data_IF_913625220320
#
_entry.id   IF_913625220320
#
_cell.length_a   1.000
_cell.length_b   1.000
_cell.length_c   1.000
_cell.angle_alpha   90.00
_cell.angle_beta   90.00
_cell.angle_gamma   90.00
#
_symmetry.space_group_name_H-M   'P 1'
#
loop_
_entity.id
_entity.type
_entity.pdbx_description
1 polymer ?
#
# COMPACT_ATOMS: atom_id res chain seq x y z
N UNK A 1 31.26 2.48 9.71
CA UNK A 1 30.71 1.36 10.13
C UNK A 1 29.91 0.95 8.91
N UNK A 2 30.57 -0.54 8.09
CA UNK A 2 29.80 -1.17 7.16
C UNK A 2 28.12 -1.65 7.90
N UNK A 3 27.18 -0.88 6.55
CA UNK A 3 25.67 -1.56 7.07
C UNK A 3 25.41 -3.28 6.63
N UNK A 4 24.96 -3.55 7.83
CA UNK A 4 24.87 -4.87 8.15
C UNK A 4 23.86 -5.76 7.11
N UNK A 5 24.53 -6.74 6.16
CA UNK A 5 23.35 -7.04 5.21
C UNK A 5 22.63 -7.77 6.03
N UNK A 6 21.17 -7.87 5.30
CA UNK A 6 20.67 -9.00 5.38
C UNK A 6 21.01 -10.50 6.01
N UNK A 7 21.86 -10.89 5.62
CA UNK A 7 22.98 -11.89 5.52
C UNK A 7 23.13 -12.27 6.69
N UNK A 8 23.51 -11.43 7.79
CA UNK A 8 24.01 -10.90 8.92
C UNK A 8 23.08 -10.98 9.96
N UNK A 9 21.66 -11.08 9.45
CA UNK A 9 20.44 -11.34 10.39
C UNK A 9 19.93 -12.85 10.26
N UNK A 10 20.31 -13.50 9.91
CA UNK A 10 20.07 -14.84 8.90
C UNK A 10 18.53 -15.12 8.13
N UNK A 11 18.82 -13.85 7.36
CA UNK A 11 17.86 -13.77 6.32
C UNK A 11 18.09 -14.05 4.92
N UNK A 12 17.36 -14.92 4.03
CA UNK A 12 17.81 -15.31 2.33
C UNK A 12 16.88 -14.52 1.87
N UNK A 13 17.17 -14.13 0.74
CA UNK A 13 15.96 -13.35 -0.35
C UNK A 13 15.74 -14.55 -1.18
N UNK A 14 15.54 -15.65 -0.99
CA UNK A 14 14.67 -16.91 -1.64
C UNK A 14 13.20 -16.73 -1.50
N UNK A 15 12.44 -16.11 -2.87
CA UNK A 15 11.56 -15.94 -2.53
C UNK A 15 11.04 -14.98 -2.80
N UNK A 16 11.42 -13.49 -2.02
CA UNK A 16 11.43 -12.30 -2.10
C UNK A 16 11.32 -11.19 -3.75
N UNK A 17 11.61 -12.28 -5.05
CA UNK A 17 11.72 -11.30 -6.07
C UNK A 17 10.61 -11.15 -6.74
N UNK A 18 9.50 -11.31 -6.31
CA UNK A 18 8.01 -10.59 -6.91
C UNK A 18 7.77 -9.79 -5.69
N UNK A 19 8.09 -9.43 -4.65
CA UNK A 19 7.55 -8.10 -4.14
C UNK A 19 7.31 -6.79 -5.10
N UNK A 20 6.05 -6.53 -5.11
CA UNK A 20 5.90 -4.87 -5.83
C UNK A 20 6.00 -4.01 -5.36
N UNK A 21 7.28 -4.06 -4.79
CA UNK A 21 7.60 -3.04 -3.34
C UNK A 21 9.24 -2.54 -3.58
N UNK A 22 10.43 -2.35 -4.39
CA UNK A 22 11.59 -2.20 -3.88
C UNK A 22 11.94 -1.10 -2.62
N UNK A 23 13.24 -1.13 -2.31
CA UNK A 23 13.53 -0.55 -1.42
C UNK A 23 14.46 0.68 -1.60
N UNK A 24 14.24 1.74 -0.83
CA UNK A 24 15.23 2.80 -1.07
C UNK A 24 13.91 4.45 -1.35
N UNK A 25 15.04 5.15 -1.17
CA UNK A 25 14.30 6.79 -1.14
C UNK A 25 14.05 7.02 -2.69
N UNK A 26 15.05 6.88 -3.66
CA UNK A 26 14.80 7.13 -4.62
C UNK A 26 13.83 5.93 -5.46
N UNK A 27 13.66 5.04 -5.46
CA UNK A 27 12.40 4.08 -5.82
C UNK A 27 11.11 4.50 -5.43
N UNK A 28 11.11 4.89 -4.13
CA UNK A 28 10.23 5.09 -3.45
C UNK A 28 9.52 7.20 -3.96
N UNK A 29 10.49 7.36 -3.94
CA UNK A 29 10.09 9.21 -5.42
C UNK A 29 9.32 8.99 -6.87
N UNK A 30 10.31 8.04 -7.17
CA UNK A 30 9.90 7.68 -8.44
C UNK A 30 8.57 6.86 -8.81
N UNK A 31 7.72 6.21 -7.76
CA UNK A 31 7.13 5.25 -7.84
C UNK A 31 6.00 6.49 -7.10
N UNK A 32 6.14 7.36 -6.46
CA UNK A 32 5.07 8.70 -6.42
C UNK A 32 4.75 9.32 -7.78
N UNK A 33 6.09 9.82 -8.47
CA UNK A 33 6.27 11.12 -9.63
C UNK A 33 5.03 9.80 -10.68
N UNK A 34 5.14 8.55 -10.88
CA UNK A 34 4.37 7.83 -12.03
C UNK A 34 3.10 7.50 -11.63
N UNK A 35 2.90 7.41 -10.27
CA UNK A 35 1.49 7.01 -9.83
C UNK A 35 1.10 8.64 -9.83
N UNK A 36 1.61 9.82 -9.28
CA UNK A 36 0.55 10.77 -9.49
C UNK A 36 0.97 11.79 -10.88
N UNK A 37 1.24 11.01 -12.05
CA UNK A 37 1.73 11.69 -13.02
C UNK A 37 2.17 13.06 -13.36
N UNK A 38 2.91 12.89 -12.31
CA UNK A 38 3.71 14.51 -11.98
C UNK A 38 5.20 14.68 -13.19
N UNK A 39 5.37 13.66 -14.07
CA UNK A 39 6.04 13.30 -14.65
C UNK A 39 5.59 13.83 -16.20
N UNK A 40 6.22 15.21 -16.52
CA UNK A 40 5.92 16.05 -17.88
C UNK A 40 7.23 14.68 -18.67
N UNK A 41 6.34 13.72 -19.89
CA UNK A 41 7.62 12.57 -20.86
C UNK A 41 7.80 13.48 -21.36
N UNK A 42 8.92 13.62 -21.50
CA UNK A 42 9.67 14.57 -22.77
C UNK A 42 9.63 13.45 -24.30
N UNK A 43 8.52 14.26 -25.10
CA UNK A 43 8.21 13.57 -26.11
C UNK A 43 9.55 12.84 -27.08
N UNK A 44 9.90 12.22 -26.08
CA UNK A 44 10.82 10.91 -26.77
C UNK A 44 10.48 9.77 -27.80
N UNK A 45 10.40 9.18 -28.13
CA UNK A 45 9.80 8.15 -29.30
C UNK A 45 10.42 6.86 -29.05
N UNK A 46 11.10 6.55 -27.89
CA UNK A 46 12.18 5.37 -28.28
C UNK A 46 11.89 4.85 -26.35
N UNK A 47 10.88 5.68 -25.19
CA UNK A 47 11.00 4.91 -24.13
C UNK A 47 9.54 4.15 -24.28
N UNK A 48 9.14 2.97 -24.19
CA UNK A 48 8.44 2.53 -23.61
C UNK A 48 8.24 2.72 -22.40
N UNK A 49 6.82 4.08 -22.66
CA UNK A 49 6.26 4.30 -21.22
C UNK A 49 5.65 2.76 -20.78
N UNK A 50 6.18 2.76 -19.46
CA UNK A 50 4.97 1.59 -18.69
C UNK A 50 4.02 2.18 -18.41
N UNK A 51 3.32 2.40 -19.30
CA UNK A 51 1.74 2.79 -18.84
C UNK A 51 1.37 1.65 -17.99
N UNK A 52 1.39 2.56 -16.89
CA UNK A 52 0.56 2.30 -15.79
C UNK A 52 -0.93 2.70 -16.18
N UNK A 53 -1.83 1.85 -16.41
CA UNK A 53 -3.17 1.98 -16.44
C UNK A 53 -3.90 2.90 -15.59
N UNK A 54 -3.47 2.44 -14.28
CA UNK A 54 -3.95 2.85 -12.85
C UNK A 54 -2.79 3.87 -12.18
N UNK A 55 -3.41 5.39 -12.24
CA UNK A 55 -3.22 6.35 -11.81
C UNK A 55 -3.54 6.89 -10.63
N UNK A 56 -3.43 7.89 -10.11
CA UNK A 56 -4.08 9.04 -8.89
C UNK A 56 -5.35 9.22 -9.43
N UNK A 57 -5.30 9.83 -11.04
CA UNK A 57 -6.88 9.73 -11.36
C UNK A 57 -8.13 8.71 -12.20
N UNK A 58 -7.24 7.61 -11.72
CA UNK A 58 -7.53 6.42 -11.58
C UNK A 58 -8.07 5.39 -10.31
N UNK A 59 -7.69 6.07 -9.53
CA UNK A 59 -7.42 5.61 -7.85
C UNK A 59 -8.99 5.13 -7.48
N UNK A 60 -10.06 6.04 -7.68
CA UNK A 60 -11.35 5.88 -7.35
C UNK A 60 -11.59 4.02 -7.68
N UNK A 61 -12.04 4.22 -9.00
CA UNK A 61 -12.77 3.36 -10.00
C UNK A 61 -11.96 1.70 -9.58
N UNK A 62 -10.55 1.59 -9.39
CA UNK A 62 -9.44 0.63 -9.59
C UNK A 62 -9.13 0.01 -8.07
N UNK A 63 -9.14 1.10 -7.01
CA UNK A 63 -8.58 0.83 -5.78
C UNK A 63 -9.43 -0.39 -4.64
N UNK A 64 -10.41 -1.06 -5.50
CA UNK A 64 -11.29 -1.93 -4.74
C UNK A 64 -11.28 -3.25 -5.50
N UNK A 65 -10.59 -3.07 -6.49
CA UNK A 65 -10.45 -4.38 -7.27
C UNK A 65 -9.05 -4.79 -7.17
N UNK A 66 -9.17 -6.19 -6.63
CA UNK A 66 -7.97 -6.61 -5.92
C UNK A 66 -7.24 -7.34 -6.81
N UNK A 67 -7.88 -7.65 -8.29
CA UNK A 67 -6.78 -7.85 -9.52
C UNK A 67 -6.48 -6.82 -10.25
N UNK A 68 -6.54 -5.49 -10.24
CA UNK A 68 -6.00 -4.38 -10.76
C UNK A 68 -4.61 -3.92 -9.72
N UNK A 69 -3.59 -2.97 -10.23
CA UNK A 69 -2.77 -2.50 -9.39
C UNK A 69 -3.28 -1.17 -9.17
N UNK A 70 -4.40 -0.83 -8.81
CA UNK A 70 -5.19 0.18 -8.95
C UNK A 70 -4.57 1.21 -7.51
N UNK A 71 -3.94 0.66 -7.29
CA UNK A 71 -3.19 1.39 -5.89
C UNK A 71 -1.77 2.13 -5.87
N UNK A 72 -1.37 3.07 -5.31
CA UNK A 72 0.07 3.01 -5.06
C UNK A 72 1.56 2.83 -4.85
N UNK A 73 1.10 1.40 -4.16
CA UNK A 73 2.25 0.48 -3.86
C UNK A 73 3.49 1.52 -2.99
N UNK A 74 3.02 2.78 -2.47
CA UNK A 74 3.86 3.42 -1.81
C UNK A 74 3.68 2.85 -0.05
N UNK A 75 2.90 2.03 0.19
CA UNK A 75 2.35 1.77 1.86
C UNK A 75 3.83 1.09 2.85
N UNK A 76 4.48 0.64 1.49
CA UNK A 76 6.00 0.00 2.37
C UNK A 76 6.92 1.33 3.01
N UNK A 77 6.97 2.34 1.65
CA UNK A 77 7.48 3.36 1.69
C UNK A 77 7.44 4.56 2.66
N UNK A 78 5.79 4.66 2.69
CA UNK A 78 5.20 5.15 4.60
C UNK A 78 5.60 4.76 5.13
N UNK A 79 5.62 3.46 5.31
CA UNK A 79 6.00 2.61 6.69
C UNK A 79 7.62 2.82 7.17
N UNK A 80 8.54 2.60 6.15
CA UNK A 80 9.77 2.45 6.62
C UNK A 80 10.42 3.97 6.65
N UNK A 81 9.50 4.75 6.48
CA UNK A 81 9.64 6.23 6.19
C UNK A 81 10.71 6.48 4.88
N UNK A 82 10.90 5.81 3.78
CA UNK A 82 11.68 6.40 2.75
C UNK A 82 10.91 7.19 1.75
N UNK A 83 9.90 7.72 1.74
CA UNK A 83 8.70 8.02 1.49
C UNK A 83 7.92 9.33 2.84
N UNK A 84 8.17 10.93 2.66
CA UNK A 84 7.43 11.66 3.49
C UNK A 84 6.04 11.56 3.33
N UNK A 85 5.09 11.59 4.17
CA UNK A 85 3.61 11.70 4.02
C UNK A 85 3.55 13.16 3.27
N UNK A 86 4.13 14.25 3.87
CA UNK A 86 4.08 15.69 2.88
C UNK A 86 4.38 15.50 1.85
N UNK A 87 5.35 15.19 1.03
CA UNK A 87 5.58 14.55 -0.15
C UNK A 87 4.70 14.16 -1.07
N UNK A 88 4.05 13.14 0.02
CA UNK A 88 2.77 12.13 -1.20
C UNK A 88 2.05 13.36 -1.07
N UNK A 89 1.87 14.03 -0.07
CA UNK A 89 0.38 15.03 0.28
C UNK A 89 0.67 16.26 -1.29
N UNK A 90 1.99 16.62 -1.11
CA UNK A 90 1.66 17.67 -2.12
C UNK A 90 2.03 17.09 -3.66
N UNK A 91 2.43 15.87 -3.58
CA UNK A 91 2.47 15.20 -5.07
C UNK A 91 0.62 15.04 -5.71
N UNK A 92 0.42 14.61 -4.88
CA UNK A 92 -1.20 15.04 -5.42
C UNK A 92 -2.09 16.43 -5.38
N UNK A 93 -1.18 17.54 -4.68
CA UNK A 93 -1.91 18.48 -4.94
C UNK A 93 -1.77 19.37 -5.82
N UNK A 94 -0.19 18.68 -7.00
CA UNK A 94 0.28 19.13 -7.81
C UNK A 94 -0.61 18.46 -9.29
N UNK A 95 -0.91 17.26 -8.71
CA UNK A 95 -2.27 16.66 -9.34
C UNK A 95 -3.57 17.08 -9.97
N UNK A 96 -4.16 17.77 -9.09
CA UNK A 96 -5.03 18.52 -8.44
C UNK A 96 -5.14 19.71 -9.69
N UNK A 97 -4.15 20.08 -9.61
CA UNK A 97 -3.81 21.46 -10.81
C UNK A 97 -3.90 21.18 -12.54
N UNK A 98 -3.16 19.74 -12.16
CA UNK A 98 -3.57 19.31 -13.80
C UNK A 98 -5.07 18.76 -14.38
N UNK A 99 -5.57 18.14 -13.14
CA UNK A 99 -7.22 17.84 -12.65
C UNK A 99 -7.99 19.42 -13.16
N UNK A 100 -7.48 20.06 -12.81
CA UNK A 100 -8.52 21.61 -12.72
C UNK A 100 -8.09 22.03 -14.22
N UNK A 101 -7.04 22.01 -14.93
CA UNK A 101 -6.69 22.75 -16.21
C UNK A 101 -7.84 22.05 -17.29
N UNK A 102 -7.58 20.42 -17.03
CA UNK A 102 -8.33 19.70 -17.86
C UNK A 102 -9.85 19.09 -17.62
N UNK A 103 -10.53 20.32 -16.42
CA UNK A 103 -11.64 20.60 -15.57
C UNK A 103 -12.69 19.32 -15.55
N UNK A 104 -11.65 18.20 -15.45
CA UNK A 104 -12.39 16.50 -15.10
C UNK A 104 -12.73 16.95 -13.66
N UNK A 105 -13.72 17.04 -13.17
CA UNK A 105 -14.22 16.62 -11.44
C UNK A 105 -14.26 15.40 -11.32
N UNK A 106 -13.96 14.03 -12.10
CA UNK A 106 -13.73 12.72 -11.98
C UNK A 106 -12.35 12.82 -11.57
N UNK A 107 -11.49 13.23 -11.89
CA UNK A 107 -9.95 13.24 -11.52
C UNK A 107 -9.71 13.78 -10.31
N UNK A 108 -10.57 15.07 -10.11
CA UNK A 108 -10.28 15.57 -8.83
C UNK A 108 -10.97 14.68 -7.85
N UNK A 109 -11.54 14.37 -7.85
CA UNK A 109 -12.22 13.32 -6.77
C UNK A 109 -11.67 12.16 -6.20
N UNK A 110 -10.88 11.16 -7.43
CA UNK A 110 -10.11 10.52 -7.09
C UNK A 110 -8.88 10.90 -6.72
N UNK A 111 -8.35 11.75 -6.87
CA UNK A 111 -7.18 12.50 -5.92
C UNK A 111 -7.46 12.44 -4.41
N UNK A 112 -8.78 13.07 -4.73
CA UNK A 112 -9.12 13.87 -3.13
C UNK A 112 -9.19 12.47 -1.93
N UNK A 113 -10.09 10.84 -2.64
CA UNK A 113 -10.46 9.82 -1.94
C UNK A 113 -8.41 9.46 -1.59
N UNK A 114 -7.38 9.30 -2.20
CA UNK A 114 -6.20 9.00 -2.29
C UNK A 114 -5.64 9.98 -1.41
N UNK A 115 -5.88 11.32 -0.87
CA UNK A 115 -5.51 11.98 -0.22
C UNK A 115 -5.94 11.46 1.27
N UNK A 116 -7.35 11.33 1.16
CA UNK A 116 -8.35 10.68 2.39
C UNK A 116 -7.38 9.81 3.17
N UNK A 117 -6.87 8.88 2.29
CA UNK A 117 -6.12 7.34 2.52
C UNK A 117 -5.17 7.99 3.52
N UNK A 118 -4.36 9.25 3.12
CA UNK A 118 -2.77 9.68 3.71
C UNK A 118 -3.55 10.35 5.13
N UNK A 119 -4.75 11.17 5.30
CA UNK A 119 -5.13 11.71 6.44
C UNK A 119 -5.63 10.15 7.18
N UNK A 120 -6.07 9.30 6.63
CA UNK A 120 -6.50 8.02 7.63
C UNK A 120 -5.53 7.38 8.02
N UNK A 121 -3.87 7.33 7.76
CA UNK A 121 -2.81 6.96 8.21
C UNK A 121 -2.66 7.84 9.72
N UNK A 122 -2.58 9.05 9.06
CA UNK A 122 -2.19 10.23 10.21
C UNK A 122 -3.31 10.19 11.15
N UNK A 123 -4.48 10.02 11.13
CA UNK A 123 -5.50 9.11 12.33
C UNK A 123 -5.06 8.14 13.18
N UNK A 124 -5.01 7.13 12.17
CA UNK A 124 -4.22 6.09 13.02
C UNK A 124 -2.85 6.13 14.12
N UNK A 125 -2.20 6.96 13.43
CA UNK A 125 -1.17 6.72 14.24
C UNK A 125 -1.10 8.13 15.51
N UNK A 126 -1.98 8.87 15.39
CA UNK A 126 -2.67 10.07 16.38
C UNK A 126 -3.27 9.00 17.29
N UNK A 127 -4.15 7.89 17.51
CA UNK A 127 -5.39 7.44 18.04
C UNK A 127 -3.97 6.22 18.72
N UNK A 128 -3.10 5.93 18.23
CA UNK A 128 -2.03 4.63 18.77
C UNK A 128 -1.29 5.71 19.89
N UNK A 129 -0.85 6.54 19.17
CA UNK A 129 -0.23 8.05 20.12
C UNK A 129 -0.73 7.99 21.37
N UNK A 130 -2.41 8.31 21.37
CA UNK A 130 -2.92 9.03 22.59
C UNK A 130 -3.73 7.66 23.08
N UNK A 131 -3.51 6.47 22.77
CA UNK A 131 -4.34 5.27 23.45
C UNK A 131 -3.17 4.53 23.62
N UNK A 132 -1.99 4.34 23.38
CA UNK A 132 -0.53 3.33 23.81
C UNK A 132 -0.98 1.89 24.20
N UNK A 133 -2.14 1.39 24.63
CA UNK A 133 -2.96 0.74 25.39
C UNK A 133 -3.09 -0.70 23.98
N UNK A 134 -3.47 0.08 23.34
CA UNK A 134 -4.57 -0.73 21.88
C UNK A 134 -2.85 -1.45 21.21
N UNK A 135 -2.01 -1.16 21.24
CA UNK A 135 -0.74 -2.13 20.73
C UNK A 135 -1.33 -3.37 20.88
N UNK A 136 -1.68 -3.92 22.58
CA UNK A 136 -1.71 -4.93 22.73
C UNK A 136 -3.38 -5.06 23.52
N UNK A 137 -4.10 -4.25 23.61
CA UNK A 137 -5.56 -4.89 23.83
C UNK A 137 -6.78 -4.34 23.26
N UNK A 138 -7.96 -4.87 22.99
CA UNK A 138 -9.07 -4.17 22.16
C UNK A 138 -9.23 -2.85 22.19
N UNK A 139 -9.71 -1.74 21.61
CA UNK A 139 -9.71 -0.05 22.01
C UNK A 139 -11.05 -0.21 23.26
N UNK A 140 -11.79 -1.34 22.62
CA UNK A 140 -13.17 -1.26 23.33
C UNK A 140 -12.88 -2.48 24.63
N UNK A 141 -12.67 -2.18 25.74
CA UNK A 141 -12.84 -3.24 27.08
C UNK A 141 -13.76 -4.18 27.02
N UNK A 142 -14.72 -3.83 26.46
CA UNK A 142 -15.77 -5.39 26.88
C UNK A 142 -15.00 -6.41 25.81
N UNK A 143 -14.44 -5.84 24.72
CA UNK A 143 -13.82 -7.03 23.60
C UNK A 143 -12.41 -7.98 24.42
N UNK A 144 -12.14 -7.35 25.29
CA UNK A 144 -10.87 -7.90 25.92
C UNK A 144 -11.19 -9.42 26.16
N UNK A 145 -12.51 -9.94 26.95
CA UNK A 145 -12.62 -11.46 26.93
C UNK A 145 -13.41 -11.88 25.30
N UNK A 146 -13.48 -11.80 24.78
CA UNK A 146 -13.97 -12.48 23.60
C UNK A 146 -13.72 -14.02 23.48
N UNK A 147 -14.50 -14.56 23.37
CA UNK A 147 -13.97 -15.94 22.90
C UNK A 147 -13.67 -16.57 21.52
N UNK A 148 -12.24 -15.70 21.15
CA UNK A 148 -11.75 -16.37 20.06
C UNK A 148 -11.93 -17.39 20.07
N UNK A 149 -11.61 -18.62 18.53
CA UNK A 149 -11.59 -19.50 18.17
C UNK A 149 -9.83 -19.91 18.08
N UNK A 150 -9.95 -21.05 18.82
CA UNK A 150 -8.60 -21.51 18.92
C UNK A 150 -8.17 -22.95 17.67
N UNK A 151 -8.92 -22.90 16.84
CA UNK A 151 -8.85 -24.01 15.89
C UNK A 151 -6.98 -23.77 15.15
N UNK A 152 -6.40 -24.69 15.36
CA UNK A 152 -5.15 -24.72 14.97
C UNK A 152 -5.58 -24.84 13.59
N UNK A 153 -6.38 -26.30 13.07
CA UNK A 153 -6.01 -26.82 11.66
C UNK A 153 -6.46 -25.58 10.90
N UNK A 154 -7.98 -24.72 11.29
CA UNK A 154 -8.35 -23.40 11.14
C UNK A 154 -7.79 -22.81 10.30
N UNK A 155 -6.51 -22.23 11.34
CA UNK A 155 -5.43 -21.43 11.33
C UNK A 155 -4.12 -21.45 10.56
N UNK A 156 -3.80 -22.71 10.61
CA UNK A 156 -3.05 -23.54 9.50
C UNK A 156 -3.63 -23.28 8.19
N UNK A 157 -4.87 -23.60 7.53
CA UNK A 157 -5.38 -23.06 6.67
C UNK A 157 -5.48 -22.53 5.91
N UNK A 158 -5.77 -20.83 6.44
CA UNK A 158 -5.65 -19.50 6.78
C UNK A 158 -4.37 -19.35 6.25
N UNK A 159 -3.51 -19.71 6.90
CA UNK A 159 -1.96 -19.09 6.69
C UNK A 159 -1.22 -19.62 5.76
N UNK A 160 -1.51 -20.44 4.96
CA UNK A 160 -1.12 -21.40 3.80
C UNK A 160 -1.99 -21.18 2.86
N UNK A 161 -3.65 -20.00 2.82
CA UNK A 161 -4.24 -20.13 2.05
C UNK A 161 -4.93 -21.44 1.13
N UNK A 162 -5.50 -22.45 2.33
CA UNK A 162 -6.29 -23.58 1.84
C UNK A 162 -7.41 -24.02 2.27
N UNK A 163 -8.33 -22.69 2.70
CA UNK A 163 -9.26 -22.64 3.31
C UNK A 163 -10.34 -23.09 2.58
N UNK A 164 -10.34 -23.05 1.14
CA UNK A 164 -11.47 -23.53 0.02
C UNK A 164 -12.12 -22.01 -0.23
N UNK A 165 -12.28 -20.97 0.17
CA UNK A 165 -12.16 -19.77 -0.34
C UNK A 165 -11.51 -18.94 -1.30
N UNK A 166 -11.86 -18.62 -2.24
CA UNK A 166 -11.05 -18.53 -3.46
C UNK A 166 -10.27 -16.84 -3.33
N UNK A 167 -10.75 -16.00 -2.72
CA UNK A 167 -10.12 -14.72 -2.79
C UNK A 167 -9.51 -14.68 -1.57
N UNK A 168 -9.92 -15.43 -0.37
CA UNK A 168 -9.12 -15.56 0.88
C UNK A 168 -7.64 -16.46 0.19
N UNK A 169 -8.14 -17.38 -0.16
CA UNK A 169 -6.89 -17.97 -0.46
C UNK A 169 -5.28 -17.58 -1.64
N UNK A 170 -6.66 -16.73 -1.99
CA UNK A 170 -5.52 -16.02 -3.46
C UNK A 170 -4.69 -14.73 -2.56
N UNK A 171 -5.14 -14.15 -1.65
CA UNK A 171 -4.78 -12.72 -0.97
C UNK A 171 -3.74 -13.16 0.07
N UNK A 172 -3.84 -14.29 0.40
CA UNK A 172 -3.00 -15.37 1.60
C UNK A 172 -1.35 -15.42 0.73
N UNK A 173 -2.11 -16.02 -0.64
CA UNK A 173 -1.05 -16.87 -1.24
C UNK A 173 -0.14 -15.78 -1.77
N UNK A 174 -1.09 -14.73 -2.38
CA UNK A 174 -0.21 -13.38 -2.31
C UNK A 174 0.75 -12.76 -1.41
N UNK A 175 0.45 -12.88 -0.28
CA UNK A 175 1.08 -12.30 1.07
C UNK A 175 2.26 -13.39 1.50
N UNK A 176 2.16 -14.01 0.99
CA UNK A 176 3.01 -15.25 1.46
C UNK A 176 4.02 -15.45 -0.07
N UNK A 177 4.22 -15.26 -1.04
CA UNK A 177 4.99 -15.10 -2.51
C UNK A 177 5.52 -13.74 -2.43
N UNK A 178 4.94 -12.66 -2.22
CA UNK A 178 5.20 -11.31 -2.12
C UNK A 178 5.38 -10.43 -0.86
N UNK A 179 4.50 -10.93 0.30
CA UNK A 179 4.95 -9.81 1.23
C UNK A 179 3.77 -8.72 0.89
N UNK A 180 3.17 -8.48 0.36
CA UNK A 180 2.33 -7.52 -0.14
C UNK A 180 0.84 -8.12 -0.27
N UNK A 181 -0.16 -7.26 0.30
CA UNK A 181 -1.28 -7.86 0.11
C UNK A 181 -2.50 -7.07 0.18
N UNK A 182 -3.63 -6.74 -0.93
CA UNK A 182 -4.33 -5.98 -1.34
C UNK A 182 -5.12 -5.71 0.03
N UNK A 183 -5.59 -3.94 0.24
CA UNK A 183 -6.45 -3.23 1.73
C UNK A 183 -7.50 -4.30 1.91
N UNK A 184 -8.21 -4.55 0.61
CA UNK A 184 -9.75 -5.27 0.51
C UNK A 184 -9.56 -6.73 0.86
N UNK A 185 -8.36 -7.61 0.96
CA UNK A 185 -8.41 -8.61 1.82
C UNK A 185 -7.91 -8.70 2.30
N UNK A 186 -7.45 -7.73 3.58
CA UNK A 186 -6.93 -8.13 5.06
C UNK A 186 -8.22 -7.56 6.17
N UNK A 187 -9.18 -7.54 5.45
CA UNK A 187 -10.53 -7.44 6.40
C UNK A 187 -10.55 -8.97 6.84
#
# INVERSE_FOLDING_TARGET
>A
KEVPELYDFGMSFEGISLCPCKPGEGYAKKQLEIFSQNYLIPDNKNTKAMFFEDTIFSYKENRDIPSKDGTSFLSASLASGTLGPRDAFFAAEKSKLIAFAEKCNQNLLSIEIWQQELIWREFYQHSLFNFPYIANSPFREKWKYFPWGNNKAHYNSWELGLTGFPIIDAAMRQLNSTGWMHNRCRM
#
